data_IF_582094048424
#
_entry.id   IF_582094048424
#
_cell.length_a   1.000
_cell.length_b   1.000
_cell.length_c   1.000
_cell.angle_alpha   90.00
_cell.angle_beta   90.00
_cell.angle_gamma   90.00
#
_symmetry.space_group_name_H-M   'P 1'
#
loop_
_entity.id
_entity.type
_entity.pdbx_description
1 polymer ?
#
# COMPACT_ATOMS: atom_id res chain seq x y z
N UNK A 1 -23.71 -14.68 -23.54
CA UNK A 1 -23.25 -15.38 -22.15
C UNK A 1 -21.86 -15.46 -21.78
N UNK A 2 -22.05 -14.14 -20.59
CA UNK A 2 -20.74 -14.34 -19.96
C UNK A 2 -21.19 -13.48 -18.61
N UNK A 3 -21.54 -14.31 -17.25
CA UNK A 3 -21.48 -13.67 -16.14
C UNK A 3 -20.38 -13.38 -15.77
N UNK A 4 -19.44 -12.24 -16.06
CA UNK A 4 -18.12 -11.80 -15.59
C UNK A 4 -18.21 -12.19 -14.16
N UNK A 5 -17.78 -13.11 -13.77
CA UNK A 5 -17.17 -13.37 -12.74
C UNK A 5 -16.33 -12.36 -12.21
N UNK A 6 -16.75 -11.19 -10.95
CA UNK A 6 -15.48 -9.93 -10.44
C UNK A 6 -14.65 -11.21 -10.50
N UNK A 7 -13.09 -10.45 -11.08
CA UNK A 7 -11.83 -10.85 -10.89
C UNK A 7 -11.86 -11.69 -9.34
N UNK A 8 -10.93 -13.07 -9.26
CA UNK A 8 -10.53 -13.38 -8.28
C UNK A 8 -9.87 -12.95 -7.36
N UNK A 9 -9.26 -11.92 -7.66
CA UNK A 9 -8.54 -11.14 -6.45
C UNK A 9 -9.69 -10.26 -5.80
N UNK A 10 -11.39 -9.94 -5.62
CA UNK A 10 -12.18 -9.78 -5.19
C UNK A 10 -12.80 -10.48 -3.88
N UNK A 11 -11.78 -11.49 -3.24
CA UNK A 11 -12.32 -12.01 -2.02
C UNK A 11 -11.10 -12.45 -1.01
N UNK A 12 -11.09 -11.87 -0.07
CA UNK A 12 -10.58 -12.77 1.49
C UNK A 12 -8.98 -13.19 1.72
N UNK A 13 -8.80 -13.34 2.91
CA UNK A 13 -7.57 -13.95 3.62
C UNK A 13 -7.52 -15.51 3.19
N UNK A 14 -7.54 -16.01 2.53
CA UNK A 14 -7.36 -17.53 1.31
C UNK A 14 -6.28 -18.06 1.66
N UNK A 15 -4.56 -17.93 1.53
CA UNK A 15 -3.77 -18.32 1.39
C UNK A 15 -2.79 -18.04 3.08
N UNK A 16 -2.32 -19.58 3.49
CA UNK A 16 -1.24 -19.17 4.75
C UNK A 16 -0.82 -17.79 4.36
N UNK A 17 -0.15 -17.21 3.51
CA UNK A 17 0.72 -16.21 3.38
C UNK A 17 -0.02 -14.69 4.07
N UNK A 18 -1.54 -15.01 3.72
CA UNK A 18 -2.38 -13.55 3.95
C UNK A 18 -2.32 -13.55 5.42
N UNK A 19 -2.91 -14.99 6.28
CA UNK A 19 -2.70 -15.61 7.49
C UNK A 19 -1.70 -15.16 8.00
N UNK A 20 -0.36 -15.30 7.94
CA UNK A 20 0.73 -15.12 8.50
C UNK A 20 1.16 -13.41 8.24
N UNK A 21 0.67 -12.61 7.14
CA UNK A 21 0.44 -11.28 6.92
C UNK A 21 -0.08 -10.45 7.68
N UNK A 22 -1.61 -11.13 8.18
CA UNK A 22 -2.44 -10.45 9.16
C UNK A 22 -2.23 -10.44 10.57
N UNK A 23 -1.71 -11.83 10.99
CA UNK A 23 -0.82 -12.38 12.60
C UNK A 23 0.27 -10.72 12.64
N UNK A 24 1.42 -10.78 11.79
CA UNK A 24 2.28 -9.50 11.99
C UNK A 24 2.03 -8.89 11.82
N UNK A 25 0.71 -8.02 11.43
CA UNK A 25 0.14 -6.94 11.11
C UNK A 25 -0.27 -6.30 12.64
N UNK A 26 -1.27 -8.00 12.79
CA UNK A 26 -2.17 -7.50 14.17
C UNK A 26 -1.22 -7.05 15.03
N UNK A 27 -0.01 -8.01 15.20
CA UNK A 27 0.84 -8.00 16.25
C UNK A 27 1.29 -6.45 16.18
N UNK A 28 1.88 -5.85 15.37
CA UNK A 28 2.77 -4.38 14.85
C UNK A 28 1.56 -3.84 15.92
N UNK A 29 0.68 -3.69 15.26
CA UNK A 29 -0.81 -2.72 15.20
C UNK A 29 -1.53 -2.81 17.15
N UNK A 30 -1.28 -3.61 17.39
CA UNK A 30 -1.40 -3.77 18.81
C UNK A 30 -0.54 -3.39 19.64
N UNK A 31 0.93 -3.61 19.19
CA UNK A 31 1.93 -3.25 20.44
C UNK A 31 2.47 -1.83 20.09
N UNK A 32 2.08 -1.22 18.74
CA UNK A 32 2.60 0.13 18.30
C UNK A 32 4.10 0.12 18.49
N UNK A 33 4.95 -0.81 18.18
CA UNK A 33 6.29 -1.52 17.50
C UNK A 33 6.51 -1.17 16.54
N UNK A 34 6.51 -0.11 15.54
CA UNK A 34 6.35 -0.25 14.48
C UNK A 34 7.89 -0.60 13.83
N UNK A 35 8.39 -1.24 12.68
CA UNK A 35 9.38 -1.43 12.13
C UNK A 35 10.29 -0.01 11.92
N UNK A 36 11.40 0.28 11.98
CA UNK A 36 11.68 1.04 11.59
C UNK A 36 12.30 1.07 9.82
N UNK A 37 12.00 2.24 9.27
CA UNK A 37 12.75 3.19 7.59
C UNK A 37 13.75 3.59 7.88
N UNK A 38 14.82 2.63 7.09
CA UNK A 38 16.17 2.88 6.70
C UNK A 38 16.01 3.55 4.85
N UNK A 39 16.56 4.04 4.78
CA UNK A 39 16.45 5.26 3.41
C UNK A 39 16.47 6.88 3.48
N UNK A 40 16.98 7.11 2.98
CA UNK A 40 16.90 9.04 2.36
C UNK A 40 15.58 9.48 2.03
N UNK A 41 15.56 10.45 2.33
CA UNK A 41 13.60 11.13 2.08
C UNK A 41 13.08 10.86 0.93
N UNK A 42 14.27 10.82 -0.54
CA UNK A 42 14.14 10.43 -1.77
C UNK A 42 13.72 9.02 -1.75
N UNK A 43 14.52 8.49 -1.04
CA UNK A 43 14.58 6.66 -1.03
C UNK A 43 12.87 6.65 -0.53
N UNK A 44 12.31 6.96 0.54
CA UNK A 44 11.32 6.93 1.23
C UNK A 44 10.07 7.19 0.55
N UNK A 45 10.13 8.43 -0.43
CA UNK A 45 9.08 9.12 -0.77
C UNK A 45 9.14 8.11 -2.05
N UNK A 46 9.92 7.68 -2.94
CA UNK A 46 9.86 6.71 -3.90
C UNK A 46 9.24 5.21 -3.91
N UNK A 47 9.55 4.54 -2.56
CA UNK A 47 8.94 3.06 -1.95
C UNK A 47 7.36 3.87 -1.76
N UNK A 48 7.34 5.13 -1.38
CA UNK A 48 5.99 5.17 -0.77
C UNK A 48 4.74 4.90 -2.26
N UNK A 49 5.85 5.57 -2.79
CA UNK A 49 4.87 5.50 -4.61
C UNK A 49 5.01 4.02 -4.86
N UNK A 50 6.03 3.56 -5.15
CA UNK A 50 6.03 2.28 -5.53
C UNK A 50 4.63 1.03 -4.41
N UNK A 51 4.92 1.34 -3.14
CA UNK A 51 3.89 0.68 -2.49
C UNK A 51 2.26 1.35 -2.69
N UNK A 52 2.18 2.49 -3.24
CA UNK A 52 0.67 2.50 -3.27
C UNK A 52 0.64 2.06 -5.20
N UNK A 53 1.17 2.11 -6.09
CA UNK A 53 1.19 1.36 -7.51
C UNK A 53 1.00 -0.12 -6.93
N UNK A 54 0.92 -0.55 -6.29
CA UNK A 54 1.53 -2.13 -6.65
C UNK A 54 0.24 -2.93 -7.19
N UNK A 55 -1.16 -2.64 -7.36
CA UNK A 55 -2.19 -2.55 -7.61
C UNK A 55 -2.07 -3.26 -8.90
N UNK A 56 -0.77 -2.46 -9.99
CA UNK A 56 -1.00 -2.30 -11.16
C UNK A 56 0.56 -3.16 -11.81
N UNK A 57 0.90 -3.84 -10.88
CA UNK A 57 2.35 -4.47 -10.68
C UNK A 57 1.90 -5.45 -11.60
N UNK A 58 3.24 -5.91 -13.13
CA UNK A 58 3.00 -6.88 -14.03
C UNK A 58 2.60 -8.19 -13.79
N UNK A 59 3.12 -8.77 -12.73
CA UNK A 59 3.20 -10.18 -12.20
C UNK A 59 2.57 -11.03 -11.08
N UNK A 60 2.56 -9.94 -10.08
CA UNK A 60 2.36 -10.43 -8.91
C UNK A 60 2.05 -9.17 -7.71
N UNK A 61 0.75 -8.07 -7.59
CA UNK A 61 0.63 -7.59 -6.77
C UNK A 61 1.03 -7.83 -5.49
N UNK A 62 1.35 -8.95 -4.83
CA UNK A 62 1.76 -9.19 -3.50
C UNK A 62 3.38 -8.94 -3.54
N UNK A 63 4.02 -9.47 -4.32
CA UNK A 63 5.28 -9.33 -4.76
C UNK A 63 6.54 -8.56 -3.77
N UNK A 64 5.88 -7.49 -3.62
CA UNK A 64 6.19 -6.20 -2.84
C UNK A 64 5.63 -6.06 -1.39
N UNK A 65 4.59 -6.25 -1.25
CA UNK A 65 3.88 -6.45 0.33
C UNK A 65 4.49 -7.92 0.98
N UNK A 66 4.95 -8.77 0.40
CA UNK A 66 5.95 -10.16 0.52
C UNK A 66 7.01 -9.80 1.18
N UNK A 67 7.86 -9.14 0.18
CA UNK A 67 9.36 -8.76 0.95
C UNK A 67 9.61 -7.83 1.73
N UNK A 68 8.14 -6.71 1.79
CA UNK A 68 8.08 -5.77 3.00
C UNK A 68 8.09 -6.29 4.13
N UNK A 69 7.46 -7.49 4.53
CA UNK A 69 7.06 -7.84 5.43
C UNK A 69 7.99 -9.01 6.18
N UNK A 70 8.60 -9.97 4.89
CA UNK A 70 9.79 -10.29 5.46
C UNK A 70 11.01 -9.68 5.68
N UNK A 71 11.38 -8.18 5.24
CA UNK A 71 11.59 -7.94 6.16
C UNK A 71 11.95 -7.46 7.47
N UNK A 72 10.40 -6.80 7.80
CA UNK A 72 10.22 -6.79 9.41
C UNK A 72 9.74 -7.88 9.67
N UNK A 73 9.69 -8.97 9.26
CA UNK A 73 9.85 -10.35 10.05
C UNK A 73 10.86 -10.95 10.48
N UNK A 74 12.03 -10.49 9.87
CA UNK A 74 13.53 -11.33 9.86
C UNK A 74 14.41 -9.71 10.92
N UNK A 75 13.92 -8.52 10.44
CA UNK A 75 15.16 -7.81 10.95
C UNK A 75 14.34 -6.73 12.16
N UNK A 76 13.07 -6.34 11.77
CA UNK A 76 12.27 -5.32 11.95
C UNK A 76 12.38 -3.93 11.90
N UNK A 77 12.63 -4.26 10.07
CA UNK A 77 13.12 -2.84 9.32
C UNK A 77 12.55 -2.92 8.10
N UNK A 78 12.23 -2.07 7.57
CA UNK A 78 11.88 -1.75 6.09
C UNK A 78 13.25 -1.10 5.81
N UNK A 79 13.83 -1.67 4.53
CA UNK A 79 15.12 -0.84 3.81
C UNK A 79 14.70 -0.22 2.29
N UNK A 80 14.08 0.62 2.33
CA UNK A 80 13.57 1.23 0.85
C UNK A 80 14.83 1.27 -0.09
N UNK A 81 15.77 1.80 -0.09
CA UNK A 81 16.68 1.17 -1.25
C UNK A 81 16.99 -0.06 -2.00
N UNK A 82 16.77 -1.14 -0.65
CA UNK A 82 16.76 -2.03 -1.44
C UNK A 82 15.49 -2.70 -2.21
N UNK A 83 14.26 -2.27 -1.50
CA UNK A 83 13.19 -2.51 -2.17
C UNK A 83 12.94 -1.36 -3.08
N UNK A 84 13.19 -0.46 -3.53
CA UNK A 84 13.15 0.43 -4.78
C UNK A 84 14.16 0.19 -5.77
N UNK A 85 14.96 -0.86 -5.72
CA UNK A 85 16.33 -1.55 -6.75
C UNK A 85 15.71 -2.32 -7.38
N UNK A 86 14.52 -3.68 -6.40
CA UNK A 86 14.11 -4.69 -6.83
C UNK A 86 12.42 -4.00 -8.00
N UNK A 87 12.18 -3.40 -7.57
CA UNK A 87 10.84 -2.82 -8.03
C UNK A 87 11.20 -0.97 -8.51
N UNK A 88 11.68 -1.17 -9.62
CA UNK A 88 11.88 0.34 -9.78
C UNK A 88 10.81 0.57 -10.62
N UNK A 89 10.41 2.05 -10.98
CA UNK A 89 8.98 2.59 -11.19
C UNK A 89 8.34 2.05 -12.92
N UNK A 90 9.41 1.05 -13.79
CA UNK A 90 9.06 0.75 -14.82
C UNK A 90 8.74 -0.29 -15.07
N UNK A 91 8.78 -1.18 -13.45
CA UNK A 91 8.23 -2.66 -13.46
C UNK A 91 7.00 -2.55 -13.16
N UNK A 92 5.93 -1.78 -12.83
CA UNK A 92 4.70 -1.41 -12.90
C UNK A 92 3.58 -1.22 -14.04
N UNK A 93 2.78 -2.18 -14.61
CA UNK A 93 2.13 -1.91 -15.79
C UNK A 93 1.51 -0.60 -16.22
N UNK A 94 1.52 -0.45 -17.54
CA UNK A 94 0.56 1.35 -17.52
C UNK A 94 -0.71 0.40 -18.10
N UNK A 95 -0.54 -0.47 -18.72
CA UNK A 95 -1.96 -1.21 -18.94
C UNK A 95 -3.16 -1.31 -18.80
N UNK A 96 -4.23 -0.96 -18.91
CA UNK A 96 -5.22 -0.84 -18.05
C UNK A 96 -6.01 -2.80 -17.46
N UNK A 97 -5.78 -2.93 -16.16
CA UNK A 97 -5.76 -4.17 -15.33
C UNK A 97 -7.01 -4.78 -15.58
N UNK A 98 -7.07 -5.77 -15.19
CA UNK A 98 -8.58 -6.89 -15.38
C UNK A 98 -10.06 -6.49 -14.44
N UNK A 99 -9.07 -5.85 -13.49
CA UNK A 99 -10.34 -5.30 -12.36
C UNK A 99 -11.04 -4.15 -12.65
N UNK A 100 -10.18 -3.52 -13.11
CA UNK A 100 -10.83 -2.38 -13.94
C UNK A 100 -11.84 -2.69 -14.70
N UNK A 101 -13.14 -2.17 -14.11
CA UNK A 101 -14.75 -2.77 -15.00
C UNK A 101 -15.77 -1.83 -14.88
N UNK A 102 -15.75 -0.70 -13.38
CA UNK A 102 -16.37 0.23 -13.76
C UNK A 102 -15.60 2.03 -13.66
N UNK A 103 -16.20 3.29 -13.91
CA UNK A 103 -15.75 4.56 -14.09
C UNK A 103 -15.07 4.60 -12.55
N UNK A 104 -15.67 4.28 -11.56
CA UNK A 104 -14.66 4.75 -10.62
C UNK A 104 -12.85 3.95 -10.50
N UNK A 105 -13.17 2.47 -10.83
CA UNK A 105 -11.81 1.59 -10.56
C UNK A 105 -11.25 2.49 -12.06
N UNK A 106 -11.69 2.81 -13.09
CA UNK A 106 -10.63 3.84 -13.89
C UNK A 106 -9.98 4.92 -13.13
N UNK A 107 -10.83 5.63 -12.28
CA UNK A 107 -10.14 6.89 -11.21
C UNK A 107 -8.88 6.37 -10.71
N UNK A 108 -8.95 4.92 -10.11
CA UNK A 108 -7.87 4.59 -9.57
C UNK A 108 -6.78 4.14 -10.02
N UNK A 109 -6.99 3.65 -11.36
CA UNK A 109 -6.07 2.94 -11.85
C UNK A 109 -5.17 4.31 -13.17
N UNK A 110 -5.69 5.18 -13.35
CA UNK A 110 -5.55 6.50 -13.45
C UNK A 110 -4.64 7.29 -12.55
N UNK A 111 -5.30 7.41 -11.45
CA UNK A 111 -3.97 7.96 -10.28
C UNK A 111 -2.72 6.91 -10.15
N UNK A 112 -3.04 5.28 -9.94
CA UNK A 112 -1.93 4.92 -9.51
C UNK A 112 -0.46 5.14 -11.11
N UNK A 113 -1.06 5.08 -12.16
CA UNK A 113 -0.36 5.55 -13.90
C UNK A 113 0.56 6.79 -12.81
N UNK A 114 -0.35 7.96 -12.82
CA UNK A 114 -0.06 9.20 -12.50
C UNK A 114 0.74 9.33 -11.12
N UNK A 115 1.09 8.70 -10.47
CA UNK A 115 2.07 8.70 -9.65
C UNK A 115 3.36 8.06 -10.32
N UNK A 116 3.81 7.69 -11.13
CA UNK A 116 4.84 7.40 -11.80
C UNK A 116 6.07 8.70 -11.68
N UNK A 117 4.82 9.85 -12.48
CA UNK A 117 6.06 10.99 -13.27
C UNK A 117 5.55 12.33 -11.57
N UNK A 118 4.04 12.30 -10.82
CA UNK A 118 4.01 13.28 -9.94
C UNK A 118 4.62 13.02 -8.68
N UNK A 119 4.95 14.33 -8.48
CA UNK A 119 6.37 14.56 -7.66
C UNK A 119 5.36 14.73 -6.27
N UNK A 120 5.49 13.85 -5.56
CA UNK A 120 4.64 13.58 -4.43
C UNK A 120 5.30 13.80 -2.93
N UNK A 121 5.60 14.45 -1.65
CA UNK A 121 5.99 14.66 -0.47
C UNK A 121 5.09 14.32 0.35
N UNK A 122 5.62 13.03 1.21
CA UNK A 122 4.95 12.43 1.68
C UNK A 122 5.98 13.02 3.30
N UNK A 123 4.96 13.82 4.06
CA UNK A 123 5.53 14.41 5.36
C UNK A 123 5.28 13.62 6.62
N UNK A 124 6.25 13.24 7.25
CA UNK A 124 6.40 12.44 8.24
C UNK A 124 7.37 12.43 9.15
N UNK A 125 7.46 11.29 9.99
CA UNK A 125 8.16 10.77 10.93
C UNK A 125 8.70 9.52 10.71
N UNK A 126 9.74 8.89 10.74
CA UNK A 126 10.01 7.58 10.40
C UNK A 126 8.46 6.55 11.02
N UNK A 127 8.27 6.93 12.42
CA UNK A 127 6.99 6.21 13.02
C UNK A 127 5.89 5.91 12.26
N UNK A 128 5.42 7.62 11.38
CA UNK A 128 3.69 7.68 10.61
C UNK A 128 4.12 7.07 9.35
N UNK A 129 5.91 6.95 9.02
CA UNK A 129 5.88 6.26 7.69
C UNK A 129 5.46 4.77 7.75
N UNK A 130 6.50 4.40 8.91
CA UNK A 130 5.96 2.93 9.25
C UNK A 130 4.86 2.39 9.47
N UNK A 131 3.53 3.32 9.92
CA UNK A 131 2.71 3.32 10.62
C UNK A 131 1.86 2.96 8.95
N UNK A 132 1.91 4.23 8.18
CA UNK A 132 0.98 3.58 6.95
C UNK A 132 1.64 3.03 6.39
N UNK A 133 2.82 2.26 5.78
CA UNK A 133 3.04 1.45 5.45
C UNK A 133 2.56 0.14 5.83
N UNK A 134 2.45 -0.16 7.46
CA UNK A 134 1.51 -1.34 7.63
C UNK A 134 0.14 -1.07 7.40
N UNK A 135 -0.47 0.13 7.85
CA UNK A 135 -2.20 0.40 7.40
C UNK A 135 -2.44 0.17 6.17
N UNK A 136 -1.52 0.56 4.84
CA UNK A 136 -1.98 0.24 3.71
C UNK A 136 -1.36 -1.11 3.69
N UNK A 137 -0.65 -1.57 3.81
CA UNK A 137 -0.57 -3.27 3.54
C UNK A 137 -2.00 -3.97 3.90
N UNK A 138 -2.36 -3.98 5.53
CA UNK A 138 -3.62 -4.03 6.08
C UNK A 138 -4.76 -3.87 5.03
N UNK A 139 -5.15 -2.97 4.47
CA UNK A 139 -6.13 -2.29 2.96
C UNK A 139 -6.01 -2.90 1.97
N UNK A 140 -4.79 -3.34 1.93
CA UNK A 140 -4.68 -3.95 0.39
C UNK A 140 -4.67 -5.70 0.07
N UNK A 141 -4.71 -6.13 1.83
CA UNK A 141 -5.15 -7.59 1.95
C UNK A 141 -6.51 -7.63 2.19
N UNK A 142 -6.96 -6.08 2.49
CA UNK A 142 -8.87 -6.35 2.88
C UNK A 142 -9.64 -6.06 1.30
N UNK A 143 -10.64 -6.59 1.70
CA UNK A 143 -11.97 -6.63 0.54
C UNK A 143 -12.03 -4.76 -0.42
N UNK A 144 -11.70 -3.80 0.60
CA UNK A 144 -11.97 -2.26 0.32
C UNK A 144 -10.22 -1.55 -0.21
N UNK A 145 -9.56 -2.70 -0.87
CA UNK A 145 -8.59 -2.00 -1.07
C UNK A 145 -8.42 -0.96 -1.71
N UNK A 146 -9.32 -1.09 -3.06
CA UNK A 146 -9.75 0.43 -3.61
C UNK A 146 -10.09 1.86 -3.11
N UNK A 147 -10.57 1.35 -2.02
CA UNK A 147 -11.07 2.65 -0.83
C UNK A 147 -9.75 3.20 -0.52
N UNK A 148 -8.53 2.47 -0.15
CA UNK A 148 -7.51 3.34 0.43
C UNK A 148 -6.49 3.55 -0.85
N UNK A 149 -6.68 3.92 -1.81
CA UNK A 149 -5.93 4.47 -2.83
C UNK A 149 -6.92 5.36 -3.32
N UNK A 150 -8.19 5.56 -3.58
CA UNK A 150 -9.06 6.54 -3.37
C UNK A 150 -8.82 7.67 -1.91
N UNK A 151 -9.04 6.86 -1.09
CA UNK A 151 -8.36 8.17 0.29
C UNK A 151 -7.42 8.85 0.29
N UNK A 152 -6.10 8.08 -0.50
CA UNK A 152 -4.55 8.83 -0.84
C UNK A 152 -4.81 9.80 -1.83
N UNK A 153 -6.01 9.30 -2.83
CA UNK A 153 -6.42 10.29 -3.99
C UNK A 153 -7.16 11.60 -3.70
N UNK A 154 -7.96 11.42 -2.74
CA UNK A 154 -8.85 12.60 -2.14
C UNK A 154 -8.12 13.28 -1.25
N UNK A 155 -7.24 13.01 0.03
CA UNK A 155 -6.61 13.80 0.57
C UNK A 155 -5.37 14.47 0.00
N UNK A 156 -4.67 13.63 -1.45
CA UNK A 156 -4.11 14.56 -1.91
C UNK A 156 -4.40 15.32 -3.07
N UNK A 157 -5.53 15.38 -3.33
CA UNK A 157 -6.09 16.27 -4.50
C UNK A 157 -5.34 16.69 -5.11
N UNK A 158 -5.16 18.06 -5.77
CA UNK A 158 -4.30 18.70 -6.66
C UNK A 158 -3.03 19.47 -5.56
N UNK A 159 -2.75 18.85 -4.81
CA UNK A 159 -1.37 19.64 -3.70
C UNK A 159 -0.11 18.18 -4.30
N UNK A 160 0.42 18.59 -4.11
CA UNK A 160 2.20 17.77 -4.15
C UNK A 160 2.62 16.95 -2.74
N UNK A 161 1.27 17.56 -1.45
CA UNK A 161 2.15 17.01 -0.49
C UNK A 161 1.45 16.18 0.80
N UNK A 162 1.73 15.51 1.21
CA UNK A 162 0.64 14.38 1.81
C UNK A 162 1.38 14.38 3.25
N UNK A 163 0.76 14.59 4.33
CA UNK A 163 0.70 14.26 5.66
C UNK A 163 0.53 13.01 6.03
N UNK A 164 1.59 12.43 6.34
CA UNK A 164 1.04 10.85 6.71
C UNK A 164 0.52 10.78 8.56
N UNK A 165 0.85 11.83 9.05
CA UNK A 165 -0.18 11.94 10.51
C UNK A 165 -1.84 11.41 10.21
N UNK A 166 -1.71 12.90 9.25
CA UNK A 166 -3.12 13.41 8.73
C UNK A 166 -3.89 12.05 8.32
N UNK A 167 -3.22 11.53 7.18
CA UNK A 167 -3.40 10.34 6.55
C UNK A 167 -3.73 9.10 7.61
N UNK A 168 -2.95 8.54 8.32
CA UNK A 168 -3.08 7.01 8.69
C UNK A 168 -4.02 7.35 10.10
N UNK A 169 -4.64 8.82 10.15
CA UNK A 169 -6.01 8.87 10.79
C UNK A 169 -7.38 8.98 10.72
N UNK A 170 -6.93 8.88 9.22
CA UNK A 170 -8.15 8.66 8.25
C UNK A 170 -8.24 7.12 7.84
N UNK A 171 -6.94 6.55 7.79
CA UNK A 171 -6.69 5.19 7.71
C UNK A 171 -7.74 4.38 8.82
N UNK A 172 -7.92 4.67 10.08
CA UNK A 172 -8.57 4.02 10.96
C UNK A 172 -9.70 3.59 10.55
N UNK A 173 -10.80 4.39 9.50
CA UNK A 173 -11.65 4.13 8.86
C UNK A 173 -11.92 2.78 8.62
N UNK A 174 -10.56 2.19 7.86
CA UNK A 174 -10.29 0.68 7.39
C UNK A 174 -9.46 -0.04 8.28
N UNK A 175 -9.67 0.14 9.79
CA UNK A 175 -9.19 -0.58 10.52
C UNK A 175 -10.06 -1.18 11.55
N UNK A 176 -10.94 -2.04 10.66
CA UNK A 176 -12.59 -2.96 11.13
C UNK A 176 -11.90 -3.50 12.13
N UNK A 177 -10.89 -4.10 12.64
CA UNK A 177 -10.20 -4.51 13.43
C UNK A 177 -9.86 -4.06 14.91
N UNK A 178 -9.61 -2.94 14.50
CA UNK A 178 -9.20 -1.85 15.98
C UNK A 178 -7.94 -1.93 15.97
N UNK A 179 -7.19 -2.84 15.29
CA UNK A 179 -5.54 -2.78 15.44
C UNK A 179 -4.96 -1.90 16.01
N UNK A 180 -4.95 -0.49 15.66
CA UNK A 180 -4.03 0.45 15.47
C UNK A 180 -4.93 1.85 16.23
N UNK A 181 -5.96 1.45 17.20
CA UNK A 181 -6.80 2.41 17.77
C UNK A 181 -5.37 3.18 18.98
N UNK A 182 -5.99 4.50 19.65
CA UNK A 182 -5.56 5.17 20.00
C UNK A 182 -6.31 4.75 21.20
#
# INVERSE_FOLDING_TARGET
MAIHYPPQYRYSLFDDWDHNALALITKIGTTKKYPQIFGTKVEINNFLKILIRTQKSLNDWRALLVDVLDQVKKTNTINTKVINNKYPPESISKEEPVWVTYEEDRIVSQFIDSLETKDIDFIGTNTEVAEFTIRFILGQIGHDWEQTIILIWEMLGNESKLKLKELNNEFKNFDYLKLFKD
#
